data_IF_071341335994
#
_entry.id   IF_071341335994
#
_cell.length_a   1.000
_cell.length_b   1.000
_cell.length_c   1.000
_cell.angle_alpha   90.00
_cell.angle_beta   90.00
_cell.angle_gamma   90.00
#
_symmetry.space_group_name_H-M   'P 1'
#
loop_
_entity.id
_entity.type
_entity.pdbx_description
1 polymer ?
#
# COMPACT_ATOMS: atom_id res chain seq x y z
N UNK A 1 -1.12 7.29 -16.91
CA UNK A 1 -1.34 7.95 -15.81
C UNK A 1 -0.97 6.97 -14.81
N UNK A 2 -0.50 5.53 -14.64
CA UNK A 2 -0.46 4.68 -14.08
C UNK A 2 0.92 4.48 -13.45
N UNK A 3 2.19 4.76 -14.92
CA UNK A 3 3.12 4.98 -14.15
C UNK A 3 3.82 5.84 -13.34
N UNK A 4 3.08 7.23 -13.51
CA UNK A 4 3.57 8.41 -12.92
C UNK A 4 3.88 8.15 -11.24
N UNK A 5 2.44 7.91 -10.72
CA UNK A 5 2.49 7.44 -9.17
C UNK A 5 4.12 6.84 -8.39
N UNK A 6 4.35 5.75 -9.22
CA UNK A 6 5.70 5.26 -9.16
C UNK A 6 6.72 6.00 -9.08
N UNK A 7 6.92 6.55 -9.91
CA UNK A 7 8.26 7.77 -10.17
C UNK A 7 8.21 9.00 -9.36
N UNK A 8 6.71 8.88 -8.94
CA UNK A 8 6.99 10.37 -7.70
C UNK A 8 7.32 9.63 -6.66
N UNK A 9 6.58 8.47 -6.15
CA UNK A 9 7.32 8.20 -4.88
C UNK A 9 8.72 7.65 -4.84
N UNK A 10 9.15 7.30 -5.66
CA UNK A 10 10.79 6.78 -5.61
C UNK A 10 11.11 8.09 -5.53
N UNK A 11 10.85 9.54 -6.25
CA UNK A 11 11.56 10.64 -6.35
C UNK A 11 11.51 11.40 -4.52
N UNK A 12 10.48 11.33 -4.36
CA UNK A 12 10.28 11.30 -3.06
C UNK A 12 11.34 10.58 -1.98
N UNK A 13 11.15 9.69 -1.75
CA UNK A 13 12.13 8.72 -0.85
C UNK A 13 13.86 9.46 -0.90
N UNK A 14 14.14 9.57 -2.35
CA UNK A 14 14.97 10.25 -2.83
C UNK A 14 15.48 11.82 -2.47
N UNK A 15 14.66 12.49 -2.40
CA UNK A 15 14.29 13.84 -2.03
C UNK A 15 14.88 13.77 -0.05
N UNK A 16 13.96 13.32 0.07
CA UNK A 16 13.54 13.25 1.80
C UNK A 16 14.94 12.68 2.49
N UNK A 17 15.51 11.84 1.71
CA UNK A 17 16.98 11.64 2.01
C UNK A 17 18.32 12.75 2.29
N UNK A 18 18.12 13.37 0.58
CA UNK A 18 18.94 14.41 0.51
C UNK A 18 18.72 15.83 1.30
N UNK A 19 18.01 15.74 2.18
CA UNK A 19 17.26 17.52 2.08
C UNK A 19 17.34 18.55 1.52
N UNK A 20 16.65 18.20 -0.09
CA UNK A 20 16.80 18.99 -0.83
C UNK A 20 15.38 19.18 -1.32
N UNK A 21 14.85 20.75 -0.66
CA UNK A 21 13.39 21.43 -0.71
C UNK A 21 13.36 21.92 -2.04
N UNK A 22 14.54 21.70 -3.02
CA UNK A 22 14.38 22.30 -4.28
C UNK A 22 13.52 21.58 -5.42
N UNK A 23 12.96 20.86 -5.37
CA UNK A 23 11.94 19.75 -6.69
C UNK A 23 10.53 19.84 -5.60
N UNK A 24 9.54 20.75 -6.17
CA UNK A 24 8.01 20.37 -5.69
C UNK A 24 7.31 19.16 -6.62
N UNK A 25 7.14 18.03 -5.78
CA UNK A 25 6.58 16.82 -6.27
C UNK A 25 5.14 17.34 -6.17
N UNK A 26 4.36 16.80 -7.08
CA UNK A 26 2.40 17.02 -6.51
C UNK A 26 2.39 15.61 -5.53
N UNK A 27 1.78 16.12 -4.31
CA UNK A 27 1.62 15.79 -3.01
C UNK A 27 -0.13 16.28 -2.55
N UNK A 28 -0.73 15.45 -2.17
CA UNK A 28 -1.80 15.87 -1.39
C UNK A 28 -1.10 16.05 0.28
N UNK A 29 -1.70 17.24 0.87
CA UNK A 29 -1.13 17.63 2.14
C UNK A 29 -2.82 17.32 3.02
N UNK A 30 -2.29 17.01 4.20
CA UNK A 30 -3.86 16.66 5.30
C UNK A 30 -3.60 17.76 6.07
N UNK A 31 -4.18 18.85 6.22
CA UNK A 31 -4.19 19.63 7.58
C UNK A 31 -5.69 20.14 8.42
N UNK A 32 -5.38 20.60 9.34
CA UNK A 32 -6.97 20.85 10.21
C UNK A 32 -5.96 20.70 11.78
N UNK A 33 -7.63 21.35 12.09
CA UNK A 33 -6.83 21.25 13.92
C UNK A 33 -7.35 20.38 14.35
N UNK A 34 -6.44 19.87 16.00
CA UNK A 34 -6.98 18.74 16.34
C UNK A 34 -8.36 18.38 16.61
N UNK A 35 -8.83 16.85 16.36
CA UNK A 35 -9.82 16.30 16.54
C UNK A 35 -11.02 17.15 15.45
N UNK A 36 -9.92 17.58 14.30
CA UNK A 36 -10.93 17.78 12.67
C UNK A 36 -11.18 16.43 12.04
N UNK A 37 -11.10 14.77 12.46
CA UNK A 37 -11.10 13.41 11.98
C UNK A 37 -9.78 13.59 10.87
N UNK A 38 -8.78 14.18 10.86
CA UNK A 38 -7.56 13.69 9.96
C UNK A 38 -7.13 12.50 9.82
N UNK A 39 -6.77 11.76 11.06
CA UNK A 39 -6.34 10.61 11.18
C UNK A 39 -7.47 9.47 10.27
N UNK A 40 -9.04 9.72 10.58
CA UNK A 40 -9.80 9.41 10.72
C UNK A 40 -10.00 9.28 8.53
N UNK A 41 -10.31 10.03 8.48
CA UNK A 41 -10.27 9.96 7.27
C UNK A 41 -9.36 9.58 6.02
N UNK A 42 -8.01 9.63 6.66
CA UNK A 42 -6.87 8.52 6.02
C UNK A 42 -7.06 7.59 6.76
N UNK A 43 -7.27 6.88 8.07
CA UNK A 43 -7.66 5.65 7.82
C UNK A 43 -8.78 4.75 7.08
N UNK A 44 -10.22 5.71 6.85
CA UNK A 44 -11.16 5.34 5.58
C UNK A 44 -10.50 5.10 4.73
N UNK A 45 -9.61 5.70 3.88
CA UNK A 45 -9.01 5.62 2.68
C UNK A 45 -8.07 4.37 2.85
N UNK A 46 -7.10 3.93 3.76
CA UNK A 46 -6.91 2.90 4.30
C UNK A 46 -7.24 1.56 4.06
N UNK A 47 -8.28 1.60 4.78
CA UNK A 47 -9.56 0.66 4.96
C UNK A 47 -9.04 -0.09 6.70
N UNK A 48 -8.37 0.57 7.49
CA UNK A 48 -8.05 -0.41 9.13
C UNK A 48 -7.36 0.92 9.53
N UNK A 49 -7.61 0.74 11.38
CA UNK A 49 -6.84 0.89 12.08
C UNK A 49 -5.80 1.00 12.20
N UNK A 50 -4.60 2.35 12.16
CA UNK A 50 -3.24 2.70 11.34
C UNK A 50 -2.97 2.99 11.73
N UNK A 51 -3.42 4.55 12.37
CA UNK A 51 -2.89 6.09 12.92
C UNK A 51 -3.07 5.71 14.56
N UNK A 52 -1.90 6.46 14.91
CA UNK A 52 -2.28 6.24 17.00
C UNK A 52 -3.18 7.15 16.96
N UNK A 53 -3.74 6.48 18.25
CA UNK A 53 -4.91 7.55 19.14
C UNK A 53 -4.59 7.06 20.36
N UNK A 54 -4.67 8.79 21.11
CA UNK A 54 -5.01 9.08 22.42
C UNK A 54 -5.19 10.58 22.52
N UNK A 55 -5.14 11.22 24.05
CA UNK A 55 -5.24 12.05 24.35
C UNK A 55 -4.55 13.33 23.81
N UNK A 56 -5.20 14.98 23.76
CA UNK A 56 -4.31 15.46 23.63
C UNK A 56 -3.40 15.53 21.75
N UNK A 57 -2.42 16.21 21.56
CA UNK A 57 -1.86 16.13 20.19
C UNK A 57 -1.23 14.48 19.66
N UNK A 58 -1.62 14.09 18.74
CA UNK A 58 -1.18 12.63 18.63
C UNK A 58 -0.01 12.74 17.86
N UNK A 59 -0.10 13.42 16.20
CA UNK A 59 0.71 13.84 15.33
C UNK A 59 1.59 14.37 15.62
N UNK A 60 2.62 14.43 15.79
CA UNK A 60 3.87 15.15 16.22
C UNK A 60 5.19 15.42 15.41
N UNK A 61 5.05 14.42 14.35
CA UNK A 61 5.85 14.35 12.84
C UNK A 61 5.00 14.17 11.66
N UNK A 62 5.39 14.66 11.04
CA UNK A 62 5.06 14.88 9.16
C UNK A 62 4.73 13.01 9.12
N UNK A 63 4.01 12.75 8.76
CA UNK A 63 3.68 11.15 8.28
C UNK A 63 3.63 11.28 6.40
N UNK A 64 4.43 10.51 5.76
CA UNK A 64 4.52 10.25 4.35
C UNK A 64 3.17 8.90 3.80
N UNK A 65 2.15 8.94 4.13
CA UNK A 65 1.24 7.82 3.53
C UNK A 65 1.38 7.47 2.18
N UNK A 66 1.71 6.97 1.70
CA UNK A 66 1.86 6.07 0.58
C UNK A 66 1.37 4.91 0.27
N UNK A 67 -0.12 4.71 -0.71
CA UNK A 67 -1.04 3.36 -0.80
C UNK A 67 -0.59 2.99 -1.86
N UNK A 68 -0.18 1.95 -2.39
CA UNK A 68 0.05 1.42 -3.22
C UNK A 68 -1.17 0.45 -3.66
N UNK A 69 -1.72 -0.15 -4.36
CA UNK A 69 -3.05 -0.77 -4.88
C UNK A 69 -1.78 -2.29 -5.66
N UNK A 70 -2.05 -3.54 -4.74
CA UNK A 70 -1.19 -4.64 -5.45
C UNK A 70 -2.46 -5.61 -5.61
N UNK A 71 -2.32 -5.84 -7.03
CA UNK A 71 -2.95 -6.53 -7.64
C UNK A 71 -3.39 -8.19 -7.21
N UNK A 72 -4.18 -9.14 -7.61
CA UNK A 72 -4.05 -10.48 -6.95
C UNK A 72 -3.43 -11.44 -7.79
N UNK A 73 -2.68 -11.21 -8.84
CA UNK A 73 -1.66 -11.83 -9.75
C UNK A 73 -0.24 -11.26 -9.14
N UNK A 74 -0.30 -9.96 -8.63
CA UNK A 74 1.14 -9.12 -8.67
C UNK A 74 1.06 -10.05 -6.54
N UNK A 75 0.60 -10.24 -6.04
CA UNK A 75 0.90 -10.84 -4.92
C UNK A 75 1.22 -11.99 -4.91
N UNK A 76 0.75 -13.12 -6.15
CA UNK A 76 1.04 -14.22 -6.06
C UNK A 76 2.82 -14.83 -6.71
N UNK A 77 3.53 -13.04 -7.45
CA UNK A 77 4.59 -13.34 -7.85
C UNK A 77 5.63 -13.09 -6.60
N UNK A 78 4.60 -12.40 -5.56
CA UNK A 78 5.83 -12.11 -4.17
C UNK A 78 5.71 -12.52 -2.88
N UNK A 79 4.65 -13.90 -3.30
CA UNK A 79 4.66 -14.46 -2.02
C UNK A 79 5.83 -15.95 -2.53
N UNK A 80 5.66 -16.04 -3.40
CA UNK A 80 6.95 -17.75 -3.83
C UNK A 80 6.20 -18.55 -4.49
N UNK A 81 4.92 -18.84 -3.42
CA UNK A 81 4.12 -20.04 -4.29
C UNK A 81 4.21 -20.24 -5.99
N UNK A 82 5.64 -20.66 -6.00
CA UNK A 82 5.39 -21.25 -7.58
C UNK A 82 5.35 -22.67 -7.32
N UNK A 83 3.96 -23.01 -8.28
CA UNK A 83 3.48 -24.09 -9.07
C UNK A 83 3.86 -25.27 -8.10
N UNK A 84 3.01 -26.27 -6.79
CA UNK A 84 2.77 -27.78 -6.95
C UNK A 84 1.98 -27.76 -8.31
N UNK A 85 2.44 -28.52 -9.26
CA UNK A 85 1.30 -29.05 -9.70
C UNK A 85 0.68 -30.20 -9.54
N UNK A 86 -0.93 -29.90 -9.78
CA UNK A 86 -1.72 -30.66 -9.39
C UNK A 86 -1.69 -32.32 -10.42
N UNK A 87 -1.41 -33.11 -9.21
CA UNK A 87 -0.61 -34.18 -10.14
C UNK A 87 -2.22 -34.88 -10.38
N UNK A 88 -2.28 -35.16 -11.49
CA UNK A 88 -3.03 -35.78 -12.05
C UNK A 88 -3.81 -37.26 -11.88
N UNK A 89 -4.41 -37.36 -10.54
CA UNK A 89 -5.26 -37.89 -10.11
C UNK A 89 -5.69 -39.02 -11.64
N UNK A 90 -4.42 -39.78 -11.89
CA UNK A 90 -5.23 -40.80 -12.95
C UNK A 90 -6.27 -41.66 -12.68
N UNK A 91 -7.20 -41.51 -13.51
CA UNK A 91 -8.57 -42.57 -13.25
C UNK A 91 -8.15 -43.69 -14.00
N UNK A 92 -8.19 -44.87 -12.97
CA UNK A 92 -7.89 -46.27 -13.43
C UNK A 92 -9.24 -47.14 -13.64
N UNK A 93 -9.90 -46.50 -14.49
CA UNK A 93 -10.55 -47.60 -15.47
C UNK A 93 -12.13 -47.97 -15.80
N UNK A 94 -12.58 -48.32 -16.54
CA UNK A 94 -13.48 -50.01 -16.44
C UNK A 94 -14.94 -49.56 -16.74
N UNK A 95 -15.39 -49.39 -17.89
CA UNK A 95 -16.32 -49.81 -18.65
C UNK A 95 -17.28 -50.72 -17.90
N UNK A 96 -18.21 -51.30 -17.64
CA UNK A 96 -19.41 -51.86 -17.79
C UNK A 96 -19.58 -53.58 -17.23
N UNK A 97 -20.76 -54.01 -17.02
CA UNK A 97 -21.75 -53.69 -17.61
C UNK A 97 -22.56 -53.39 -16.34
#
# INVERSE_FOLDING_TARGET
MEALIPVINKLQDVFNTVGADIIQLPQIVVVGTQSSGKSSVLESLVGRDLLPRGTGIVTRRPLILQLVHVSQEDKRKTTGEENVPRENSLDPGGKSP
#
